data_IF_438999087291
#
_entry.id   IF_438999087291
#
_cell.length_a   1.000
_cell.length_b   1.000
_cell.length_c   1.000
_cell.angle_alpha   90.00
_cell.angle_beta   90.00
_cell.angle_gamma   90.00
#
_symmetry.space_group_name_H-M   'P 1'
#
loop_
_entity.id
_entity.type
_entity.pdbx_description
1 polymer ?
#
# COMPACT_ATOMS: atom_id res chain seq x y z
N UNK A 1 -5.47 -42.10 21.64
CA UNK A 1 -4.81 -41.05 22.47
C UNK A 1 -4.50 -39.88 22.69
N UNK A 2 -4.43 -39.39 23.90
CA UNK A 2 -4.07 -37.83 24.47
C UNK A 2 -3.65 -36.60 23.31
N UNK A 3 -2.33 -37.82 22.87
CA UNK A 3 -1.84 -36.58 21.63
C UNK A 3 -1.64 -36.68 20.82
N UNK A 4 -2.53 -37.20 20.04
CA UNK A 4 -3.19 -36.75 19.04
C UNK A 4 -4.41 -35.35 19.04
N UNK A 5 -5.07 -35.94 20.06
CA UNK A 5 -5.62 -34.69 20.16
C UNK A 5 -5.56 -33.72 20.66
N UNK A 6 -4.29 -33.48 20.85
CA UNK A 6 -3.43 -32.03 21.23
C UNK A 6 -2.55 -32.03 20.26
N UNK A 7 -2.12 -32.70 19.14
CA UNK A 7 -1.50 -32.22 17.88
C UNK A 7 -3.42 -31.29 17.05
N UNK A 8 -4.74 -32.12 17.44
CA UNK A 8 -5.29 -31.86 16.39
C UNK A 8 -5.66 -30.54 16.79
N UNK A 9 -5.96 -29.87 18.02
CA UNK A 9 -6.36 -28.81 19.11
C UNK A 9 -5.28 -27.92 18.24
N UNK A 10 -3.96 -27.90 18.48
CA UNK A 10 -2.65 -27.42 17.82
C UNK A 10 -2.86 -26.25 16.43
N UNK A 11 -3.17 -27.92 15.59
CA UNK A 11 -3.28 -27.39 14.14
C UNK A 11 -4.95 -26.96 14.46
N UNK A 12 -6.00 -27.02 14.81
CA UNK A 12 -7.04 -25.89 14.43
C UNK A 12 -6.95 -24.68 14.82
N UNK A 13 -5.74 -24.24 15.94
CA UNK A 13 -5.61 -23.65 16.88
C UNK A 13 -4.58 -22.28 15.79
N UNK A 14 -3.74 -23.36 14.84
CA UNK A 14 -2.89 -22.72 14.05
C UNK A 14 -3.95 -22.07 12.64
N UNK A 15 -4.66 -23.14 12.65
CA UNK A 15 -5.60 -22.85 10.84
C UNK A 15 -6.11 -21.44 11.61
N UNK A 16 -7.02 -21.50 12.46
CA UNK A 16 -7.62 -19.90 12.94
C UNK A 16 -7.01 -19.14 12.92
N UNK A 17 -6.16 -19.06 13.45
CA UNK A 17 -5.09 -18.14 13.32
C UNK A 17 -4.34 -17.32 11.98
N UNK A 18 -4.19 -18.12 11.33
CA UNK A 18 -3.89 -17.85 9.47
C UNK A 18 -4.98 -17.43 9.09
N UNK A 19 -6.29 -18.04 9.55
CA UNK A 19 -7.25 -17.29 8.92
C UNK A 19 -7.94 -15.93 9.17
N UNK A 20 -7.55 -15.60 10.56
CA UNK A 20 -7.84 -14.05 10.94
C UNK A 20 -6.76 -13.64 11.01
N UNK A 21 -5.50 -14.07 10.38
CA UNK A 21 -4.25 -13.12 10.01
C UNK A 21 -4.74 -12.74 8.46
N UNK A 22 -5.27 -13.46 8.00
CA UNK A 22 -5.64 -13.12 5.90
C UNK A 22 -6.81 -12.06 5.94
N UNK A 23 -7.47 -12.40 6.84
CA UNK A 23 -8.52 -11.62 6.80
C UNK A 23 -8.16 -10.29 7.37
N UNK A 24 -7.62 -10.29 8.31
CA UNK A 24 -7.59 -8.46 8.82
C UNK A 24 -6.58 -7.58 7.48
N UNK A 25 -5.57 -8.56 7.29
CA UNK A 25 -4.69 -8.12 6.26
C UNK A 25 -5.76 -7.63 4.79
N UNK A 26 -6.74 -8.41 4.64
CA UNK A 26 -7.61 -8.08 3.32
C UNK A 26 -8.29 -7.05 3.98
N UNK A 27 -8.69 -6.68 5.16
CA UNK A 27 -9.27 -5.77 5.75
C UNK A 27 -8.38 -4.61 5.31
N UNK A 28 -7.14 -4.04 5.64
CA UNK A 28 -6.58 -3.02 5.36
C UNK A 28 -6.14 -3.47 3.81
N UNK A 29 -6.15 -4.03 3.01
CA UNK A 29 -6.00 -3.48 1.56
C UNK A 29 -7.25 -2.79 1.34
N UNK A 30 -8.80 -2.77 1.98
CA UNK A 30 -9.88 -2.11 1.06
C UNK A 30 -9.90 -0.75 1.80
N UNK A 31 -8.99 -0.61 3.10
CA UNK A 31 -8.82 0.62 3.31
C UNK A 31 -7.42 1.94 2.73
N UNK A 32 -6.83 1.08 1.74
CA UNK A 32 -5.71 1.62 1.07
C UNK A 32 -6.19 2.47 -0.18
N UNK A 33 -6.12 3.50 -0.58
CA UNK A 33 -6.17 4.44 -1.40
C UNK A 33 -6.52 3.88 -2.87
N UNK A 34 -6.65 2.98 -3.07
CA UNK A 34 -6.85 2.01 -3.92
C UNK A 34 -7.86 1.72 -4.82
N UNK A 35 -8.51 1.53 -6.29
CA UNK A 35 -9.40 1.34 -6.70
C UNK A 35 -9.84 -0.19 -5.84
N UNK A 36 -11.24 -0.82 -5.65
CA UNK A 36 -11.35 -2.11 -5.30
C UNK A 36 -10.75 -2.94 -6.05
N UNK A 37 -11.00 -2.42 -7.18
CA UNK A 37 -10.44 -4.81 -8.03
C UNK A 37 -9.16 -4.54 -7.91
N UNK A 38 -7.79 -3.57 -7.87
CA UNK A 38 -6.25 -3.83 -7.65
C UNK A 38 -6.34 -4.19 -6.16
N UNK A 39 -7.09 -3.44 -4.86
CA UNK A 39 -7.14 -4.31 -3.26
C UNK A 39 -7.35 -5.48 -3.54
N UNK A 40 -8.22 -6.29 -4.19
CA UNK A 40 -8.48 -7.19 -4.11
C UNK A 40 -7.68 -8.41 -4.54
N UNK A 41 -6.39 -7.91 -5.10
CA UNK A 41 -6.05 -8.87 -5.91
C UNK A 41 -4.47 -8.39 -5.24
N UNK A 42 -4.43 -7.76 -4.38
CA UNK A 42 -3.00 -7.98 -3.17
C UNK A 42 -2.43 -8.84 -2.74
N UNK A 43 -1.40 -9.40 -2.83
CA UNK A 43 -0.52 -9.93 -1.94
C UNK A 43 -0.19 -9.75 -0.53
N UNK A 44 -0.56 -10.44 0.20
CA UNK A 44 0.09 -9.93 1.67
C UNK A 44 1.06 -9.36 1.70
N UNK A 45 1.81 -9.47 1.25
CA UNK A 45 3.70 -8.80 1.04
C UNK A 45 3.21 -7.10 0.48
N UNK A 46 2.66 -7.23 -0.49
CA UNK A 46 2.36 -5.67 -0.71
C UNK A 46 1.19 -5.20 -0.24
N UNK A 47 0.64 -5.80 -0.02
CA UNK A 47 -0.38 -4.78 1.18
C UNK A 47 -0.01 -4.39 2.56
N UNK A 48 1.70 -5.15 3.02
CA UNK A 48 2.25 -4.38 4.01
C UNK A 48 3.22 -2.97 3.45
N UNK A 49 4.05 -3.46 2.20
CA UNK A 49 4.40 -2.91 1.73
C UNK A 49 3.77 -1.41 0.99
N UNK A 50 2.62 -1.39 0.80
CA UNK A 50 1.68 -0.13 0.10
C UNK A 50 1.14 0.69 1.55
N UNK A 51 0.98 0.13 2.39
CA UNK A 51 0.44 0.26 3.85
C UNK A 51 1.71 1.08 4.58
N UNK A 52 2.59 0.47 4.56
CA UNK A 52 4.28 1.30 5.28
C UNK A 52 4.55 2.93 4.15
N UNK A 53 4.12 2.64 2.76
CA UNK A 53 4.36 3.79 1.67
C UNK A 53 3.54 4.79 1.95
N UNK A 54 2.22 4.02 2.27
CA UNK A 54 1.22 5.19 2.10
C UNK A 54 1.91 5.94 3.64
N UNK A 55 1.63 5.28 4.89
CA UNK A 55 1.70 6.12 6.10
C UNK A 55 3.13 7.11 6.02
N UNK A 56 4.24 6.31 5.43
CA UNK A 56 5.56 7.58 5.51
C UNK A 56 4.79 8.25 4.35
N UNK A 57 4.34 8.63 3.22
CA UNK A 57 3.93 9.43 2.69
C UNK A 57 3.15 10.57 3.12
N UNK A 58 2.23 10.13 3.84
CA UNK A 58 1.30 10.65 4.73
C UNK A 58 1.93 11.29 5.42
N UNK A 59 3.29 11.36 6.58
CA UNK A 59 3.71 11.56 7.70
C UNK A 59 5.10 13.00 7.18
N UNK A 60 5.37 12.44 5.93
CA UNK A 60 5.98 13.58 5.38
C UNK A 60 5.08 14.87 4.49
N UNK A 61 4.29 14.78 4.10
CA UNK A 61 3.37 15.58 3.67
C UNK A 61 2.60 16.48 4.98
N UNK A 62 2.69 16.23 6.03
CA UNK A 62 1.80 16.76 7.58
C UNK A 62 3.30 17.33 7.66
N UNK A 63 4.38 16.77 8.22
CA UNK A 63 5.73 17.45 8.92
C UNK A 63 6.03 18.48 7.63
N UNK A 64 5.79 18.30 6.51
CA UNK A 64 6.22 18.97 5.42
C UNK A 64 5.85 20.75 5.24
N UNK A 65 4.78 21.11 6.16
CA UNK A 65 3.93 21.79 5.87
C UNK A 65 2.97 22.18 4.61
N UNK A 66 2.70 20.99 3.74
CA UNK A 66 2.73 20.88 2.37
C UNK A 66 1.21 20.30 2.27
N UNK A 67 0.04 20.79 3.45
CA UNK A 67 -0.87 20.69 3.52
C UNK A 67 -1.72 21.95 3.12
N UNK A 68 -0.72 22.84 3.00
CA UNK A 68 -1.76 24.64 2.68
C UNK A 68 -1.99 24.75 0.57
N UNK A 69 -1.16 23.59 0.21
CA UNK A 69 -1.17 24.14 -1.20
C UNK A 69 -2.30 23.38 -2.07
N UNK A 70 -3.83 22.52 -0.48
CA UNK A 70 -4.53 21.71 -1.12
C UNK A 70 -6.08 21.85 -1.05
N UNK A 71 -6.12 23.46 -0.18
CA UNK A 71 -7.14 24.27 -0.73
C UNK A 71 -7.57 24.95 -1.84
N UNK A 72 -7.04 24.78 -2.96
CA UNK A 72 -7.64 25.52 -4.41
C UNK A 72 -6.90 24.43 -5.08
N UNK A 73 -7.65 23.30 -5.18
CA UNK A 73 -7.43 22.18 -6.13
C UNK A 73 -8.37 22.61 -7.06
N UNK A 74 -7.53 23.00 -8.03
CA UNK A 74 -7.57 23.26 -9.92
C UNK A 74 -7.61 22.05 -10.42
N UNK A 75 -8.12 21.56 -11.72
CA UNK A 75 -7.92 20.73 -12.72
C UNK A 75 -6.88 20.57 -13.25
N UNK A 76 -5.57 21.44 -12.88
CA UNK A 76 -4.35 21.31 -13.56
C UNK A 76 -3.51 20.43 -12.61
N UNK A 77 -3.23 19.59 -11.68
CA UNK A 77 -2.79 18.76 -10.90
C UNK A 77 -2.82 17.58 -12.15
N UNK A 78 -3.36 17.06 -12.57
CA UNK A 78 -3.38 15.77 -13.61
C UNK A 78 -2.30 16.58 -14.99
N UNK A 79 -2.82 18.30 -15.35
CA UNK A 79 -1.68 18.07 -16.21
C UNK A 79 -0.13 18.60 -16.10
N UNK A 80 0.07 18.77 -14.63
CA UNK A 80 1.63 18.56 -14.57
C UNK A 80 2.03 17.51 -14.63
N UNK A 81 1.79 16.20 -14.06
CA UNK A 81 1.93 14.65 -14.33
C UNK A 81 2.10 14.46 -15.84
N UNK A 82 1.53 14.96 -16.70
CA UNK A 82 1.66 14.85 -18.19
C UNK A 82 2.44 15.70 -19.39
N UNK A 83 2.57 17.03 -18.26
CA UNK A 83 3.86 18.01 -19.07
C UNK A 83 5.21 17.12 -18.85
N UNK A 84 5.25 16.28 -17.96
CA UNK A 84 6.45 15.90 -17.10
C UNK A 84 6.95 14.59 -17.84
N UNK A 85 7.90 14.69 -19.00
CA UNK A 85 9.06 14.02 -19.49
C UNK A 85 9.28 12.68 -18.49
N UNK A 86 8.41 12.33 -18.01
CA UNK A 86 9.21 11.49 -16.77
C UNK A 86 8.32 11.14 -15.52
N UNK A 87 8.72 10.45 -14.53
CA UNK A 87 7.59 10.24 -13.60
C UNK A 87 8.59 10.55 -12.03
N UNK A 88 7.78 10.49 -11.03
CA UNK A 88 8.19 10.86 -9.84
C UNK A 88 8.18 10.06 -8.58
N UNK A 89 9.49 9.76 -8.15
CA UNK A 89 9.63 8.70 -7.16
C UNK A 89 10.18 9.85 -5.85
N UNK A 90 9.61 9.03 -4.61
CA UNK A 90 9.90 9.44 -2.71
C UNK A 90 10.60 8.33 -2.60
N UNK A 91 11.70 8.38 -2.37
CA UNK A 91 12.66 7.25 -1.43
C UNK A 91 12.83 8.01 -0.31
N UNK A 92 12.71 6.86 0.84
CA UNK A 92 13.62 6.77 1.94
C UNK A 92 15.25 7.24 2.05
N UNK A 93 15.48 7.04 3.25
CA UNK A 93 16.96 7.36 3.31
C UNK A 93 17.27 6.11 2.89
N UNK A 94 17.38 5.51 3.39
CA UNK A 94 17.72 3.76 2.97
C UNK A 94 17.49 3.20 1.55
N UNK A 95 16.80 3.78 1.05
CA UNK A 95 16.06 3.70 -0.58
C UNK A 95 15.00 3.38 -0.69
N UNK A 96 14.42 2.60 0.44
CA UNK A 96 13.07 2.33 0.01
C UNK A 96 11.77 3.23 -0.52
N UNK A 97 11.37 2.80 -1.25
CA UNK A 97 10.46 3.38 -2.37
C UNK A 97 8.97 4.06 -1.50
N UNK A 98 8.97 4.98 -1.08
CA UNK A 98 8.21 5.44 -0.19
C UNK A 98 6.59 6.51 -1.07
N UNK A 99 6.52 6.78 -2.44
CA UNK A 99 5.73 6.89 -3.47
C UNK A 99 6.51 6.63 -4.95
N UNK A 100 5.80 6.66 -5.91
CA UNK A 100 5.64 5.85 -7.54
C UNK A 100 4.85 7.30 -8.26
N UNK A 101 5.03 8.03 -9.16
CA UNK A 101 3.54 8.70 -9.86
C UNK A 101 2.75 7.46 -10.58
N UNK A 102 1.79 7.48 -11.06
CA UNK A 102 1.31 6.33 -12.10
C UNK A 102 1.69 6.54 -13.32
N UNK A 103 2.04 7.32 -13.85
CA UNK A 103 2.71 7.57 -15.10
C UNK A 103 4.03 6.60 -15.28
N UNK A 104 4.76 6.15 -14.30
CA UNK A 104 5.78 5.27 -14.30
C UNK A 104 5.42 4.37 -15.37
N UNK A 105 4.45 3.78 -15.85
CA UNK A 105 4.06 2.49 -16.45
C UNK A 105 4.45 3.19 -17.87
N UNK A 106 4.33 4.33 -18.33
CA UNK A 106 4.62 4.70 -19.38
C UNK A 106 6.05 4.78 -20.06
N UNK A 107 6.56 4.57 -18.97
CA UNK A 107 8.30 4.77 -19.05
C UNK A 107 9.01 3.36 -18.84
N UNK A 108 8.81 2.93 -17.76
CA UNK A 108 9.24 1.46 -17.33
C UNK A 108 8.58 0.01 -17.39
N UNK A 109 7.61 0.74 -17.86
CA UNK A 109 6.52 -0.83 -17.92
C UNK A 109 5.63 -1.69 -17.07
N UNK A 110 6.63 -0.79 -16.06
CA UNK A 110 6.11 -1.05 -14.64
C UNK A 110 4.46 -0.72 -13.77
N UNK A 111 3.52 -1.34 -13.31
CA UNK A 111 2.48 -0.72 -12.39
C UNK A 111 2.66 -0.16 -11.13
N UNK A 112 2.22 1.09 -10.71
CA UNK A 112 2.43 1.45 -9.43
C UNK A 112 2.06 0.74 -8.42
#
# INVERSE_FOLDING_TARGET
STTELRKEKSRDAARSRRSQETEVLYQLAHTLPFARGVSAHLDKASIMRLTISYLRMHRLCAAGEWNQVGAGGEPLDACYLKALEGFVMVLTAEGDMAYLSENVSKHLGLSQ
#
